data_IF_555037809719
#
_entry.id   IF_555037809719
#
_cell.length_a   1.000
_cell.length_b   1.000
_cell.length_c   1.000
_cell.angle_alpha   90.00
_cell.angle_beta   90.00
_cell.angle_gamma   90.00
#
_symmetry.space_group_name_H-M   'P 1'
#
loop_
_entity.id
_entity.type
_entity.pdbx_description
1 polymer ?
#
# COMPACT_ATOMS: atom_id res chain seq x y z
N UNK A 1 -20.95 29.64 7.95
CA UNK A 1 -21.01 28.33 8.82
C UNK A 1 -20.75 27.20 8.42
N UNK A 2 -19.90 26.24 7.69
CA UNK A 2 -20.15 24.95 7.53
C UNK A 2 -19.92 24.06 8.81
N UNK A 3 -20.86 23.64 9.66
CA UNK A 3 -20.76 22.09 10.92
C UNK A 3 -20.10 21.55 9.92
N UNK A 4 -18.35 20.93 10.14
CA UNK A 4 -18.21 19.64 10.10
C UNK A 4 -18.31 19.12 10.84
N UNK A 5 -19.45 18.28 10.16
CA UNK A 5 -19.54 16.73 11.17
C UNK A 5 -18.25 15.89 11.19
N UNK A 6 -17.65 15.63 12.83
CA UNK A 6 -16.85 15.03 13.01
C UNK A 6 -17.36 13.61 13.32
N UNK A 7 -17.74 12.96 11.57
CA UNK A 7 -17.55 11.72 11.57
C UNK A 7 -16.15 11.57 12.34
N UNK A 8 -16.34 10.60 13.50
CA UNK A 8 -15.45 10.10 14.47
C UNK A 8 -15.07 8.52 13.25
N UNK A 9 -14.80 8.78 12.35
CA UNK A 9 -14.80 7.76 11.43
C UNK A 9 -13.14 6.93 12.10
N UNK A 10 -14.01 5.89 12.81
CA UNK A 10 -12.66 4.53 13.13
C UNK A 10 -11.35 4.55 12.02
N UNK A 11 -10.81 4.95 12.89
CA UNK A 11 -9.14 4.89 12.14
C UNK A 11 -8.80 3.52 12.03
N UNK A 12 -8.63 2.97 10.65
CA UNK A 12 -8.71 1.98 10.39
C UNK A 12 -6.82 1.92 10.99
N UNK A 13 -6.39 0.84 12.02
CA UNK A 13 -5.25 0.81 12.52
C UNK A 13 -4.08 0.47 11.26
N UNK A 14 -2.92 0.69 11.67
CA UNK A 14 -2.15 0.61 10.60
C UNK A 14 -1.64 -1.05 10.98
N UNK A 15 -1.67 -2.17 10.57
CA UNK A 15 -0.66 -3.38 10.48
C UNK A 15 0.16 -3.50 11.20
N UNK A 16 1.14 -3.04 10.89
CA UNK A 16 2.60 -2.76 11.66
C UNK A 16 2.14 -2.57 13.18
N UNK A 17 1.05 -1.63 13.42
CA UNK A 17 0.70 -1.10 14.90
C UNK A 17 0.50 -2.93 15.29
N UNK A 18 -0.44 -3.11 15.07
CA UNK A 18 -1.21 -4.60 14.90
C UNK A 18 -0.37 -5.57 15.30
N UNK A 19 0.63 -5.43 14.32
CA UNK A 19 1.67 -6.68 14.31
C UNK A 19 2.48 -6.41 16.07
N UNK A 20 2.96 -5.03 16.04
CA UNK A 20 3.50 -4.69 16.60
C UNK A 20 2.47 -5.25 18.49
N UNK A 21 1.73 -5.40 18.73
CA UNK A 21 0.84 -4.85 19.21
C UNK A 21 0.39 -6.62 19.74
N UNK A 22 0.58 -7.63 18.82
CA UNK A 22 0.36 -8.72 18.94
C UNK A 22 1.45 -9.66 19.71
N UNK A 23 2.68 -8.93 18.59
CA UNK A 23 4.17 -9.66 19.69
C UNK A 23 3.79 -9.10 21.11
N UNK A 24 3.76 -7.95 21.22
CA UNK A 24 3.49 -7.19 22.79
C UNK A 24 2.54 -8.40 23.78
N UNK A 25 1.51 -8.49 22.89
CA UNK A 25 0.28 -9.36 23.93
C UNK A 25 0.73 -11.09 24.17
N UNK A 26 1.42 -11.50 23.07
CA UNK A 26 1.68 -12.92 22.96
C UNK A 26 3.60 -13.15 23.40
N UNK A 27 3.67 -12.09 23.61
CA UNK A 27 5.40 -12.42 24.73
C UNK A 27 5.40 -12.62 26.22
N UNK A 28 4.47 -12.82 26.69
CA UNK A 28 4.55 -13.41 27.79
C UNK A 28 3.12 -14.37 28.41
N UNK A 29 2.93 -14.88 28.88
CA UNK A 29 1.73 -16.00 29.18
C UNK A 29 1.10 -15.04 30.38
N UNK A 30 0.69 -14.07 30.28
CA UNK A 30 -0.31 -13.38 31.09
C UNK A 30 -1.73 -13.74 30.98
N UNK A 31 -2.18 -14.08 32.40
CA UNK A 31 -4.05 -14.92 32.08
C UNK A 31 -4.94 -13.21 32.05
N UNK A 32 -4.33 -12.40 32.54
CA UNK A 32 -5.39 -11.03 31.32
C UNK A 32 -4.00 -9.83 30.82
N UNK A 33 -4.89 -9.43 29.92
CA UNK A 33 -3.84 -8.25 29.47
C UNK A 33 -5.10 -6.73 29.12
N UNK A 34 -4.49 -5.24 29.79
CA UNK A 34 -5.20 -4.61 29.82
C UNK A 34 -4.46 -3.43 29.11
N UNK A 35 -5.23 -2.22 29.03
CA UNK A 35 -4.52 -0.88 27.66
C UNK A 35 -3.22 -1.02 28.43
N UNK A 36 -2.95 -0.71 29.52
CA UNK A 36 -2.06 -0.02 30.48
C UNK A 36 -1.00 -0.76 30.52
N UNK A 37 -1.06 -2.12 30.95
CA UNK A 37 0.02 -3.56 30.74
C UNK A 37 0.59 -3.16 29.16
N UNK A 38 -0.28 -3.06 28.29
CA UNK A 38 0.01 -3.10 27.12
C UNK A 38 0.51 -2.14 26.65
N UNK A 39 0.61 -0.67 26.89
CA UNK A 39 1.17 0.58 27.24
C UNK A 39 2.35 0.59 27.74
N UNK A 40 2.56 -0.27 29.03
CA UNK A 40 4.04 -0.48 29.65
C UNK A 40 4.54 -1.27 28.93
N UNK A 41 4.36 -2.29 27.42
CA UNK A 41 5.12 -3.22 27.06
C UNK A 41 5.76 -2.41 25.34
N UNK A 42 4.68 -1.77 24.95
CA UNK A 42 5.02 -1.63 24.16
C UNK A 42 5.59 0.31 24.26
N UNK A 43 5.26 1.03 25.23
CA UNK A 43 6.12 2.49 25.04
C UNK A 43 4.89 3.14 24.02
N UNK A 44 3.62 2.89 24.51
CA UNK A 44 2.37 4.18 23.63
C UNK A 44 1.28 3.87 24.72
N UNK A 45 0.70 5.16 24.71
CA UNK A 45 0.10 5.54 25.82
C UNK A 45 -1.66 4.36 25.93
N UNK A 46 -1.95 4.61 26.97
CA UNK A 46 -3.30 3.63 26.74
C UNK A 46 -4.54 4.08 25.61
N UNK A 47 -4.33 5.26 25.82
CA UNK A 47 -5.78 6.00 25.08
C UNK A 47 -5.35 5.68 23.65
N UNK A 48 -4.18 5.89 23.26
CA UNK A 48 -4.02 5.44 21.48
C UNK A 48 -4.04 4.16 21.52
N UNK A 49 -3.35 2.97 22.14
CA UNK A 49 -3.90 1.68 22.29
C UNK A 49 -5.40 1.61 21.98
N UNK A 50 -6.20 1.97 22.92
CA UNK A 50 -7.91 2.10 22.51
C UNK A 50 -8.14 2.50 21.84
N UNK A 51 -7.90 3.46 21.09
CA UNK A 51 -8.21 4.54 19.81
C UNK A 51 -8.23 3.65 18.76
N UNK A 52 -6.76 2.61 18.55
CA UNK A 52 -6.55 1.79 17.45
C UNK A 52 -7.12 0.20 17.61
N UNK A 53 -7.41 -0.40 18.89
CA UNK A 53 -8.01 -1.66 19.04
C UNK A 53 -9.82 -1.11 19.17
N UNK A 54 -10.28 0.26 19.24
CA UNK A 54 -11.57 0.50 18.84
C UNK A 54 -12.09 0.29 17.94
N UNK A 55 -11.51 -0.28 16.85
CA UNK A 55 -11.80 -0.85 15.79
C UNK A 55 -12.16 -2.12 15.39
N UNK A 56 -11.88 -3.01 16.75
CA UNK A 56 -12.34 -4.22 16.49
C UNK A 56 -13.57 -4.34 18.20
N UNK A 57 -13.57 -3.58 18.68
CA UNK A 57 -14.20 -3.32 20.17
C UNK A 57 -14.29 -1.93 20.42
N UNK A 58 -15.56 -1.32 20.34
CA UNK A 58 -15.83 -0.16 20.82
C UNK A 58 -15.91 0.35 21.98
N UNK A 59 -15.93 -0.46 23.25
CA UNK A 59 -16.28 0.27 24.42
C UNK A 59 -14.59 0.23 25.23
N UNK A 60 -14.04 -0.70 24.59
CA UNK A 60 -12.27 -0.51 24.85
C UNK A 60 -12.39 1.02 25.27
N UNK A 61 -12.44 1.97 24.90
CA UNK A 61 -12.29 4.01 25.26
C UNK A 61 -12.95 3.71 26.29
N UNK A 62 -13.68 3.55 26.58
CA UNK A 62 -15.16 3.31 28.16
C UNK A 62 -14.72 2.35 29.15
N UNK A 63 -14.44 1.39 28.60
CA UNK A 63 -13.49 0.04 29.56
C UNK A 63 -11.75 0.02 29.38
N UNK A 64 -11.23 0.82 29.85
CA UNK A 64 -9.42 0.03 29.83
C UNK A 64 -9.21 -0.72 30.34
N UNK A 65 -9.81 -1.56 31.17
CA UNK A 65 -9.84 -2.62 32.05
C UNK A 65 -9.89 -4.19 31.46
N UNK A 66 -10.78 -3.81 30.21
CA UNK A 66 -11.15 -5.52 29.23
C UNK A 66 -10.01 -6.08 28.76
N UNK A 67 -10.40 -7.30 29.00
CA UNK A 67 -9.02 -8.01 28.56
C UNK A 67 -8.45 -7.93 26.74
N UNK A 68 -7.52 -7.66 26.97
CA UNK A 68 -7.20 -7.49 25.47
C UNK A 68 -7.17 -8.76 24.64
N UNK A 69 -6.82 -9.53 25.32
CA UNK A 69 -6.36 -11.23 24.71
C UNK A 69 -7.51 -11.54 23.95
N UNK A 70 -9.18 -11.44 24.16
CA UNK A 70 -10.06 -12.21 23.49
C UNK A 70 -10.12 -11.33 21.87
N UNK A 71 -9.20 -9.86 21.91
CA UNK A 71 -9.14 -9.65 20.02
C UNK A 71 -8.03 -10.34 19.71
N UNK A 72 -7.49 -11.30 20.19
CA UNK A 72 -5.96 -11.83 18.93
C UNK A 72 -6.99 -12.15 18.00
N UNK A 73 -7.61 -12.92 17.86
CA UNK A 73 -8.33 -13.58 16.98
C UNK A 73 -8.69 -12.60 15.90
N UNK A 74 -9.35 -11.80 16.13
CA UNK A 74 -9.82 -10.63 15.51
C UNK A 74 -8.49 -10.05 15.06
N UNK A 75 -7.62 -9.43 15.22
CA UNK A 75 -6.31 -8.51 14.90
C UNK A 75 -5.98 -9.61 14.33
N UNK A 76 -5.53 -11.32 14.70
CA UNK A 76 -5.08 -11.98 13.40
C UNK A 76 -5.66 -12.51 11.91
N UNK A 77 -7.23 -12.43 12.18
CA UNK A 77 -8.09 -12.54 10.62
C UNK A 77 -7.89 -11.14 9.98
N UNK A 78 -7.80 -10.00 10.65
CA UNK A 78 -7.61 -8.93 10.08
C UNK A 78 -6.49 -8.23 9.27
N UNK A 79 -5.48 -8.77 9.89
CA UNK A 79 -3.83 -8.95 9.10
C UNK A 79 -3.91 -9.55 8.02
N UNK A 80 -4.58 -11.31 8.29
CA UNK A 80 -4.39 -11.73 7.31
C UNK A 80 -5.05 -11.34 6.09
N UNK A 81 -6.37 -11.09 6.40
CA UNK A 81 -7.31 -10.38 4.69
C UNK A 81 -6.49 -9.37 4.58
N UNK A 82 -5.82 -8.68 5.35
CA UNK A 82 -5.31 -6.96 4.26
C UNK A 82 -3.73 -7.74 3.76
N UNK A 83 -2.80 -8.92 4.32
CA UNK A 83 -2.20 -9.62 3.74
C UNK A 83 -2.04 -9.39 2.35
N UNK A 84 -3.80 -10.89 2.42
CA UNK A 84 -4.72 -11.45 0.66
C UNK A 84 -4.39 -10.23 -0.15
N UNK A 85 -4.81 -9.13 0.40
CA UNK A 85 -5.11 -7.92 -0.48
C UNK A 85 -4.48 -7.09 -0.82
N UNK A 86 -3.04 -7.32 0.16
CA UNK A 86 -2.05 -6.59 -1.09
C UNK A 86 -1.28 -7.39 -1.91
N UNK A 87 -1.33 -8.86 -1.60
CA UNK A 87 -1.31 -9.89 -2.97
C UNK A 87 -1.68 -9.94 -3.89
N UNK A 88 -2.93 -9.33 -4.10
CA UNK A 88 -4.13 -9.71 -5.08
C UNK A 88 -3.78 -8.35 -6.21
N UNK A 89 -3.14 -7.45 -6.28
CA UNK A 89 -2.36 -6.99 -6.86
C UNK A 89 -1.51 -6.83 -8.01
N UNK A 90 -1.97 -6.82 -9.22
CA UNK A 90 -1.16 -7.24 -10.69
C UNK A 90 -0.18 -6.19 -10.31
N UNK A 91 1.45 -6.99 -10.82
CA UNK A 91 2.31 -6.26 -10.47
C UNK A 91 2.88 -5.15 -11.19
N UNK A 92 3.04 -3.72 -10.52
CA UNK A 92 3.13 -3.21 -11.33
C UNK A 92 4.30 -2.90 -11.84
N UNK A 93 3.99 -2.87 -14.00
CA UNK A 93 4.77 -2.78 -14.72
C UNK A 93 5.89 -1.87 -14.97
N UNK A 94 7.36 -1.72 -14.37
CA UNK A 94 7.73 -0.37 -14.50
C UNK A 94 8.83 -1.17 -15.78
N UNK A 95 8.78 0.43 -16.51
CA UNK A 95 9.98 0.01 -17.39
C UNK A 95 11.01 0.29 -17.06
N UNK A 96 11.97 -0.72 -17.35
CA UNK A 96 12.96 -0.59 -16.72
C UNK A 96 14.25 0.37 -17.65
N UNK A 97 15.30 0.97 -16.85
CA UNK A 97 16.43 1.76 -17.32
C UNK A 97 17.39 1.33 -18.88
N UNK A 98 16.96 -0.81 -19.12
CA UNK A 98 17.52 -1.22 -19.74
C UNK A 98 16.72 -1.14 -20.93
N UNK A 99 15.48 -1.33 -20.54
CA UNK A 99 14.36 -1.28 -21.74
C UNK A 99 14.44 -0.23 -22.80
N UNK A 100 14.75 0.98 -22.38
CA UNK A 100 15.07 2.25 -22.22
C UNK A 100 16.54 2.78 -23.52
N UNK A 101 17.48 1.59 -23.41
CA UNK A 101 18.66 1.21 -23.75
C UNK A 101 18.10 0.50 -25.14
N UNK A 102 17.30 -0.25 -25.37
CA UNK A 102 16.80 -0.70 -26.53
C UNK A 102 16.78 0.12 -27.74
N UNK A 103 16.66 0.82 -27.42
CA UNK A 103 15.39 2.19 -28.41
C UNK A 103 15.86 3.07 -28.49
N UNK A 104 16.57 3.83 -29.57
CA UNK A 104 17.12 5.17 -29.62
C UNK A 104 16.26 6.82 -30.06
N UNK A 105 15.22 6.03 -30.58
CA UNK A 105 14.40 6.91 -30.90
C UNK A 105 13.10 6.74 -30.95
N UNK A 106 11.85 7.40 -31.07
CA UNK A 106 10.76 7.09 -30.96
C UNK A 106 10.11 6.23 -32.22
N UNK A 107 11.01 6.37 -33.68
CA UNK A 107 10.80 5.85 -34.35
C UNK A 107 11.19 4.37 -34.47
N UNK A 108 12.26 4.24 -33.76
CA UNK A 108 13.17 2.84 -33.73
C UNK A 108 12.27 2.13 -32.62
N UNK A 109 11.88 2.33 -31.99
CA UNK A 109 10.57 1.85 -31.14
C UNK A 109 9.62 1.14 -31.62
N UNK A 110 9.21 2.63 -32.91
CA UNK A 110 8.02 1.64 -33.98
C UNK A 110 8.90 0.64 -34.70
N UNK A 111 9.43 1.11 -35.36
CA UNK A 111 10.02 0.01 -36.37
C UNK A 111 10.24 -1.72 -35.71
N UNK A 112 10.95 -1.17 -34.32
CA UNK A 112 11.05 -3.04 -33.70
C UNK A 112 9.71 -3.56 -33.48
N UNK A 113 8.94 -2.40 -32.86
CA UNK A 113 7.80 -3.45 -32.65
C UNK A 113 6.38 -3.31 -32.85
N UNK A 114 6.25 -2.49 -34.07
CA UNK A 114 5.16 -2.27 -34.73
C UNK A 114 5.35 -2.31 -36.47
N UNK A 115 6.19 -2.75 -37.05
CA UNK A 115 6.80 -3.57 -38.21
C UNK A 115 6.72 -4.83 -38.94
N UNK A 116 6.07 -5.60 -39.05
CA UNK A 116 6.25 -6.28 -39.84
C UNK A 116 5.91 -6.73 -41.25
N UNK A 117 7.30 -7.21 -41.61
CA UNK A 117 7.98 -6.76 -43.46
C UNK A 117 8.03 -5.83 -43.71
N UNK A 118 8.45 -5.12 -43.10
CA UNK A 118 9.02 -3.11 -43.62
C UNK A 118 7.16 -2.73 -43.59
N UNK A 119 6.26 -3.29 -43.53
CA UNK A 119 5.07 -2.28 -43.28
C UNK A 119 4.34 -2.27 -41.66
N UNK A 120 4.32 -0.96 -41.23
CA UNK A 120 3.20 -1.03 -39.92
C UNK A 120 2.08 -1.61 -40.03
N UNK A 121 1.96 -2.40 -39.43
CA UNK A 121 1.02 -3.06 -38.75
C UNK A 121 0.24 -2.38 -37.98
N UNK A 122 -1.36 -1.66 -38.33
CA UNK A 122 -1.95 -0.60 -37.60
C UNK A 122 -2.88 -1.58 -36.59
N UNK A 123 -2.96 -2.83 -36.90
CA UNK A 123 -3.15 -3.50 -35.43
C UNK A 123 -2.74 -3.84 -34.51
N UNK A 124 -1.76 -4.07 -34.33
CA UNK A 124 -0.98 -4.07 -32.84
C UNK A 124 -1.42 -3.60 -31.58
N UNK A 125 -1.94 -4.34 -31.00
CA UNK A 125 -1.90 -3.72 -29.96
C UNK A 125 -0.69 -4.00 -28.84
N UNK A 126 -0.35 -2.56 -28.15
CA UNK A 126 0.94 -2.56 -27.45
C UNK A 126 0.79 -2.91 -25.66
N UNK A 127 1.14 -3.53 -25.66
CA UNK A 127 1.47 -4.02 -23.65
C UNK A 127 1.40 -2.71 -23.29
N UNK A 128 0.90 -2.63 -22.09
CA UNK A 128 1.20 -1.92 -20.86
C UNK A 128 2.66 -1.59 -20.83
N UNK A 129 3.72 -2.03 -21.02
CA UNK A 129 5.18 -1.97 -20.59
C UNK A 129 5.76 -1.27 -21.76
N UNK A 130 5.10 -1.66 -23.19
CA UNK A 130 5.86 -0.77 -24.25
C UNK A 130 4.83 0.65 -24.21
N UNK A 131 3.76 0.74 -24.06
CA UNK A 131 3.09 1.82 -23.48
C UNK A 131 3.95 3.07 -22.79
N UNK A 132 4.12 2.44 -21.36
CA UNK A 132 4.76 3.15 -20.79
C UNK A 132 6.74 3.20 -21.08
N UNK A 133 7.18 2.45 -21.38
CA UNK A 133 8.23 3.03 -22.77
C UNK A 133 8.22 4.15 -23.58
N UNK A 134 6.90 3.68 -24.50
CA UNK A 134 6.79 5.03 -25.55
C UNK A 134 6.94 6.57 -24.70
N UNK A 135 6.17 6.24 -24.03
CA UNK A 135 5.51 7.86 -22.91
C UNK A 135 6.86 8.51 -22.58
N UNK A 136 7.82 7.75 -22.25
CA UNK A 136 9.70 8.12 -21.77
C UNK A 136 10.16 8.75 -22.75
N UNK A 137 9.86 7.68 -23.70
CA UNK A 137 10.84 8.31 -25.07
C UNK A 137 10.55 9.69 -25.61
N UNK A 138 8.87 9.50 -25.73
CA UNK A 138 8.48 11.16 -25.88
C UNK A 138 8.34 12.02 -25.09
N UNK A 139 8.43 11.98 -24.26
CA UNK A 139 9.30 12.73 -23.12
C UNK A 139 10.10 13.46 -23.02
N UNK A 140 11.28 12.44 -23.39
CA UNK A 140 12.74 12.58 -23.39
C UNK A 140 12.77 13.72 -24.80
N UNK A 141 12.05 13.18 -25.97
CA UNK A 141 12.09 14.01 -27.28
C UNK A 141 11.41 15.56 -27.37
N UNK A 142 10.79 15.52 -26.34
CA UNK A 142 10.03 16.80 -25.97
C UNK A 142 10.73 17.82 -25.24
N UNK A 143 11.62 17.25 -24.28
CA UNK A 143 12.79 17.59 -23.56
C UNK A 143 13.70 18.53 -24.29
N UNK A 144 14.48 17.27 -25.05
CA UNK A 144 15.23 17.72 -26.05
C UNK A 144 15.17 18.37 -27.11
N UNK A 145 13.68 18.66 -27.58
CA UNK A 145 13.34 19.86 -28.21
C UNK A 145 13.20 21.33 -27.86
N UNK A 146 12.65 21.42 -26.30
CA UNK A 146 12.46 22.07 -25.89
C UNK A 146 13.91 23.25 -25.11
N UNK A 147 15.08 22.19 -24.97
CA UNK A 147 16.33 22.92 -24.40
C UNK A 147 17.49 23.48 -26.00
N UNK A 148 16.50 23.11 -27.40
CA UNK A 148 17.30 23.15 -28.22
C UNK A 148 16.51 24.91 -28.97
N UNK A 149 15.43 24.83 -28.17
CA UNK A 149 14.70 26.66 -28.25
C UNK A 149 15.55 27.27 -27.33
#
# INVERSE_FOLDING_TARGET
>A
MRKKKVRETMKVPSITVLKRYLTAMNRKNYRYMTCERLAHIVGVYPEVIAGHLSYFEPMLKMHPSSDLLLLIPQIKQHIQDEEEKKVAGPPRVVATKKDLLEYDSVADFVYKTMTHAGLIDRNTVLSEKELRILKRLVTAEIAAIRKKK
#
